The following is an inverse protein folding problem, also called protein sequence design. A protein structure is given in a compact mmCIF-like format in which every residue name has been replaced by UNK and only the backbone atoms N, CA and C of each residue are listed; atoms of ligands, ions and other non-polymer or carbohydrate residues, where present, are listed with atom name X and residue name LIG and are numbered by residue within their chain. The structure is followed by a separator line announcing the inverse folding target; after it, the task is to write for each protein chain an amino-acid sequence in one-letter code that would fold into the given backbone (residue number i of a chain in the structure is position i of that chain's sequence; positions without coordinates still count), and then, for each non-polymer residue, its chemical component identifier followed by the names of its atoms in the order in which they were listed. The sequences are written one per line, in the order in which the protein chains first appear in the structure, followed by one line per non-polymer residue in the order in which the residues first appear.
data_IF_408024189018
#
_entry.id   IF_408024189018
#
_cell.length_a   1.000
_cell.length_b   1.000
_cell.length_c   1.000
_cell.angle_alpha   90.00
_cell.angle_beta   90.00
_cell.angle_gamma   90.00
#
_symmetry.space_group_name_H-M   'P 1'
#
loop_
_entity.id
_entity.type
_entity.pdbx_description
1 polymer ?
#
# COMPACT_ATOMS: atom_id res chain seq x y z
N UNK A 1 -0.69 17.67 0.82
CA UNK A 1 -0.05 16.05 1.64
C UNK A 1 0.91 15.68 2.12
N UNK A 2 1.07 15.48 3.09
CA UNK A 2 2.28 15.38 4.01
C UNK A 2 2.83 14.45 3.33
N UNK A 3 4.53 14.69 3.39
CA UNK A 3 5.55 13.97 3.28
C UNK A 3 5.60 12.29 3.58
N UNK A 4 4.76 12.02 4.23
CA UNK A 4 4.78 10.49 4.80
C UNK A 4 3.77 9.64 3.51
N UNK A 5 2.86 10.73 2.95
CA UNK A 5 1.75 9.78 2.03
C UNK A 5 2.81 9.68 0.41
N UNK A 6 3.12 10.49 0.33
CA UNK A 6 4.06 9.86 -0.73
C UNK A 6 4.84 9.16 -1.00
N UNK A 7 5.72 8.97 0.34
CA UNK A 7 6.55 7.67 0.27
C UNK A 7 5.85 6.44 0.54
N UNK A 8 4.62 6.39 1.36
CA UNK A 8 3.74 5.26 1.01
C UNK A 8 3.28 4.72 -0.58
N UNK A 9 2.75 5.94 -0.99
CA UNK A 9 2.20 5.69 -2.20
C UNK A 9 2.91 5.11 -3.27
N UNK A 10 4.48 5.79 -2.87
CA UNK A 10 4.93 5.03 -4.10
C UNK A 10 5.59 3.27 -3.85
N UNK A 11 5.23 3.39 -2.94
CA UNK A 11 5.73 2.06 -2.31
C UNK A 11 4.38 0.71 -2.91
N UNK A 12 3.27 1.36 -2.35
CA UNK A 12 1.98 0.85 -3.02
C UNK A 12 2.25 0.45 -4.89
N UNK A 13 2.46 1.96 -5.10
CA UNK A 13 2.63 1.58 -7.24
C UNK A 13 3.09 0.87 -7.43
N UNK A 14 4.94 0.67 -6.72
CA UNK A 14 5.72 -0.05 -7.08
C UNK A 14 5.45 -1.48 -6.71
N UNK A 15 4.21 -1.80 -5.94
CA UNK A 15 3.91 -3.11 -5.72
C UNK A 15 4.94 -3.76 -4.46
N UNK A 16 5.47 -2.81 -3.50
CA UNK A 16 6.27 -3.13 -2.89
C UNK A 16 5.37 -3.36 -1.29
N UNK A 17 4.39 -4.13 -1.02
CA UNK A 17 3.77 -4.72 -0.14
C UNK A 17 4.30 -4.74 0.96
N UNK A 18 5.07 -5.89 1.38
CA UNK A 18 5.86 -6.02 2.35
C UNK A 18 6.41 -4.64 3.26
N UNK A 19 6.73 -4.25 1.88
CA UNK A 19 8.09 -2.80 2.54
C UNK A 19 6.58 -1.62 2.99
N UNK A 20 6.01 -1.83 2.11
CA UNK A 20 4.76 -0.61 2.75
C UNK A 20 4.13 -0.92 4.16
N UNK A 21 3.61 -2.25 4.70
CA UNK A 21 3.58 -2.49 5.38
C UNK A 21 4.30 -2.42 6.59
N UNK A 22 5.41 -2.57 6.36
CA UNK A 22 6.91 -2.42 7.40
C UNK A 22 6.57 -0.73 7.79
N UNK A 23 6.71 -0.41 7.00
CA UNK A 23 6.75 1.26 6.73
C UNK A 23 5.70 1.80 7.47
N UNK A 24 4.52 1.14 7.37
CA UNK A 24 3.04 1.65 8.16
C UNK A 24 3.44 1.51 9.62
N UNK A 25 3.88 0.09 9.97
CA UNK A 25 3.87 0.07 11.61
C UNK A 25 5.04 0.75 11.73
N UNK A 26 6.46 1.00 11.45
CA UNK A 26 7.52 2.01 11.71
C UNK A 26 6.77 3.44 12.03
N UNK A 27 5.79 3.88 10.96
CA UNK A 27 5.35 5.44 10.95
C UNK A 27 4.27 5.70 11.98
N UNK A 28 3.30 4.58 12.17
CA UNK A 28 2.08 5.10 12.94
C UNK A 28 2.53 4.28 14.34
N UNK A 29 3.21 3.54 14.58
CA UNK A 29 3.58 2.54 15.58
C UNK A 29 2.31 1.43 16.35
N UNK A 30 1.76 0.84 15.09
CA UNK A 30 0.60 0.00 14.95
C UNK A 30 1.38 -1.61 14.40
N UNK A 31 0.08 -2.12 14.91
CA UNK A 31 0.59 -3.89 14.87
C UNK A 31 0.62 -4.19 13.05
N UNK A 32 0.55 -5.39 13.07
CA UNK A 32 0.66 -5.79 11.54
C UNK A 32 -1.06 -5.76 11.00
N UNK A 33 -1.99 -5.99 11.85
CA UNK A 33 -3.50 -6.05 11.56
C UNK A 33 -4.15 -4.43 11.24
N UNK A 34 -3.31 -3.78 12.33
CA UNK A 34 -3.55 -1.98 11.45
C UNK A 34 -3.10 -1.63 10.12
N UNK A 35 -1.95 -2.08 10.11
CA UNK A 35 -0.99 -1.31 9.13
C UNK A 35 -1.47 -2.06 8.21
N UNK A 36 -2.37 -3.41 7.81
CA UNK A 36 -2.85 -4.02 6.51
C UNK A 36 -4.00 -3.34 6.15
N UNK A 37 -4.86 -3.01 7.14
CA UNK A 37 -6.61 -2.30 7.17
C UNK A 37 -5.58 -1.01 6.42
N UNK A 38 -4.83 -0.14 6.54
CA UNK A 38 -4.35 1.17 6.39
C UNK A 38 -3.61 1.03 5.21
N UNK A 39 -2.66 -0.23 4.53
CA UNK A 39 -2.52 -0.45 3.01
C UNK A 39 -3.75 -0.66 2.54
N UNK A 40 -4.64 -1.07 2.79
CA UNK A 40 -5.66 -1.79 1.84
C UNK A 40 -6.58 -0.55 1.66
N UNK A 41 -7.05 0.24 2.39
CA UNK A 41 -7.41 1.84 2.42
C UNK A 41 -6.88 2.53 1.91
N UNK A 42 -5.49 2.60 1.37
CA UNK A 42 -4.96 3.75 0.60
C UNK A 42 -4.61 2.60 -0.60
N UNK A 43 -4.29 1.81 -0.32
CA UNK A 43 -4.42 0.83 -1.97
C UNK A 43 -5.64 1.40 -2.48
N UNK A 44 -6.99 1.12 -2.08
CA UNK A 44 -8.24 1.09 -3.16
C UNK A 44 -8.62 2.63 -3.31
N UNK A 45 -8.03 3.49 -3.03
CA UNK A 45 -8.36 5.43 -2.91
C UNK A 45 -7.65 5.41 -4.19
N UNK A 46 -6.00 5.14 -4.29
CA UNK A 46 -4.87 4.90 -5.30
C UNK A 46 -5.61 4.32 -6.61
N UNK A 47 -6.16 3.15 -6.41
CA UNK A 47 -6.87 2.49 -7.33
C UNK A 47 -7.85 3.26 -7.84
N UNK A 48 -8.78 3.83 -7.36
CA UNK A 48 -9.78 4.55 -7.73
C UNK A 48 -9.57 6.06 -8.18
N UNK A 49 -8.70 6.22 -7.74
CA UNK A 49 -8.10 8.21 -7.59
C UNK A 49 -7.61 8.30 -9.07
N UNK A 50 -6.55 7.35 -9.28
CA UNK A 50 -5.20 7.21 -10.07
C UNK A 50 -4.93 5.75 -10.62
N UNK A 51 -6.17 5.26 -11.36
CA UNK A 51 -5.73 3.60 -11.60
C UNK A 51 -4.63 3.49 -12.66
N UNK A 52 -4.70 4.75 -13.55
CA UNK A 52 -3.43 4.45 -14.83
C UNK A 52 -1.81 4.35 -13.65
N UNK A 53 -1.86 4.55 -12.44
CA UNK A 53 -0.52 5.17 -11.98
C UNK A 53 -0.32 2.76 -11.96
N UNK A 54 -0.76 2.49 -11.56
CA UNK A 54 -0.94 1.22 -11.41
C UNK A 54 -0.10 0.09 -12.45
N UNK A 55 1.30 -0.46 -12.66
CA UNK A 55 1.56 -1.17 -13.34
C UNK A 55 0.97 -2.45 -13.29
N UNK A 56 0.31 -3.27 -12.76
CA UNK A 56 -0.17 -4.81 -12.51
C UNK A 56 -1.61 -4.55 -12.36
N UNK A 57 -2.72 -5.42 -12.53
CA UNK A 57 -3.58 -5.64 -12.02
C UNK A 57 -3.84 -5.91 -10.80
N UNK A 58 -5.08 -5.87 -10.36
CA UNK A 58 -5.12 -6.30 -8.71
C UNK A 58 -5.02 -7.60 -8.66
N UNK A 59 -5.30 -8.66 -9.11
CA UNK A 59 -5.03 -9.99 -8.89
C UNK A 59 -3.46 -10.09 -9.22
N UNK A 60 -2.44 -9.32 -9.88
CA UNK A 60 -1.37 -9.83 -10.30
C UNK A 60 -0.84 -9.02 -8.85
N UNK A 61 -1.33 -7.94 -8.45
CA UNK A 61 -0.85 -7.23 -7.04
C UNK A 61 -1.03 -7.70 -5.68
N UNK A 62 -1.55 -8.53 -5.56
CA UNK A 62 -2.05 -9.40 -4.65
C UNK A 62 -1.56 -10.80 -4.68
N UNK A 63 -1.12 -11.35 -5.61
CA UNK A 63 -0.31 -12.68 -5.92
C UNK A 63 0.92 -12.58 -4.82
N UNK A 64 0.65 -14.28 -4.09
CA UNK A 64 1.99 -14.17 -2.98
C UNK A 64 1.93 -13.56 -1.87
N UNK A 65 0.61 -12.90 -1.49
CA UNK A 65 0.28 -11.85 -0.14
C UNK A 65 -0.60 -12.59 0.31
N UNK A 66 -1.75 -12.47 0.04
CA UNK A 66 -2.53 -13.98 0.90
C UNK A 66 -2.73 -15.34 0.55
N UNK A 67 -1.75 -16.17 0.23
CA UNK A 67 -1.12 -17.73 0.15
C UNK A 67 -0.50 -17.65 1.54
#
# INVERSE_FOLDING_TARGET
MSVASESLDRLILQGQVLTAVRWIMGTYECGLADATCFLYARYDELRRSRPGDFAKSHEEYWRGVYT
#
